data_IF_436543309444
#
_entry.id   IF_436543309444
#
_cell.length_a   1.000
_cell.length_b   1.000
_cell.length_c   1.000
_cell.angle_alpha   90.00
_cell.angle_beta   90.00
_cell.angle_gamma   90.00
#
_symmetry.space_group_name_H-M   'P 1'
#
loop_
_entity.id
_entity.type
_entity.pdbx_description
1 polymer ?
2 non-polymer ?
3 non-polymer ?
4 non-polymer ?
5 non-polymer ?
6 non-polymer ?
7 water ?
#
# COMPACT_ATOMS: atom_id res chain seq x y z
N UNK A 4 27.00 -8.72 -9.64
CA UNK A 4 26.32 -10.00 -9.76
C UNK A 4 26.21 -10.74 -8.41
N UNK A 5 25.42 -10.18 -7.49
CA UNK A 5 25.36 -10.66 -6.12
C UNK A 5 24.48 -11.90 -5.97
N UNK A 6 24.80 -12.70 -4.96
CA UNK A 6 24.11 -13.95 -4.66
C UNK A 6 23.31 -13.82 -3.37
N UNK A 7 22.09 -14.35 -3.38
CA UNK A 7 21.24 -14.43 -2.19
C UNK A 7 20.83 -15.89 -1.99
N UNK A 8 20.88 -16.35 -0.76
CA UNK A 8 20.65 -17.74 -0.43
C UNK A 8 19.36 -17.88 0.37
N UNK A 9 18.71 -19.03 0.21
CA UNK A 9 17.63 -19.44 1.10
C UNK A 9 18.20 -20.50 2.03
N UNK A 10 18.37 -20.16 3.29
CA UNK A 10 19.01 -21.06 4.24
C UNK A 10 18.10 -22.20 4.71
N UNK A 11 16.85 -22.23 4.28
CA UNK A 11 15.97 -23.36 4.56
C UNK A 11 16.06 -24.44 3.48
N UNK A 12 16.30 -24.03 2.22
CA UNK A 12 16.35 -24.92 1.08
C UNK A 12 17.69 -24.97 0.36
N UNK A 13 18.67 -24.15 0.77
CA UNK A 13 19.97 -24.03 0.11
C UNK A 13 19.85 -23.60 -1.35
N UNK A 14 18.78 -22.90 -1.69
CA UNK A 14 18.60 -22.34 -3.01
C UNK A 14 19.40 -21.05 -3.13
N UNK A 15 20.13 -20.89 -4.22
CA UNK A 15 20.88 -19.68 -4.48
C UNK A 15 20.31 -19.00 -5.71
N UNK A 16 20.00 -17.71 -5.57
CA UNK A 16 19.58 -16.89 -6.69
C UNK A 16 20.61 -15.80 -6.95
N UNK A 17 20.76 -15.41 -8.21
CA UNK A 17 21.75 -14.44 -8.63
C UNK A 17 21.06 -13.16 -9.05
N UNK A 18 21.45 -12.04 -8.44
CA UNK A 18 20.81 -10.75 -8.66
C UNK A 18 21.73 -9.88 -9.51
N UNK A 19 21.32 -9.62 -10.75
CA UNK A 19 21.90 -8.56 -11.55
C UNK A 19 20.98 -7.36 -11.69
N UNK A 20 19.69 -7.52 -11.40
CA UNK A 20 18.72 -6.43 -11.55
C UNK A 20 19.16 -5.19 -10.79
N UNK A 21 19.76 -5.36 -9.60
CA UNK A 21 20.17 -4.25 -8.77
C UNK A 21 21.15 -3.33 -9.47
N UNK A 22 21.76 -3.76 -10.58
CA UNK A 22 22.65 -2.88 -11.32
C UNK A 22 21.87 -1.78 -12.03
N UNK A 23 20.66 -2.08 -12.51
CA UNK A 23 19.81 -1.03 -13.09
C UNK A 23 19.35 -0.03 -12.04
N UNK A 24 19.57 -0.30 -10.76
CA UNK A 24 19.07 0.55 -9.69
C UNK A 24 19.65 1.95 -9.81
N UNK A 25 18.90 2.90 -9.27
CA UNK A 25 19.17 4.32 -9.49
C UNK A 25 19.11 5.08 -8.17
N UNK A 26 17.97 4.99 -7.49
CA UNK A 26 17.78 5.73 -6.25
C UNK A 26 18.64 5.15 -5.13
N UNK A 27 18.81 5.95 -4.09
CA UNK A 27 19.60 5.55 -2.94
C UNK A 27 18.68 5.01 -1.84
N UNK A 28 19.30 4.35 -0.85
CA UNK A 28 18.58 3.57 0.13
C UNK A 28 18.60 4.16 1.53
N UNK A 29 19.59 4.98 1.88
CA UNK A 29 19.81 5.39 3.24
C UNK A 29 20.94 4.67 3.93
N UNK A 30 21.31 3.49 3.44
CA UNK A 30 22.46 2.78 4.00
C UNK A 30 23.74 3.30 3.35
N UNK A 31 24.83 3.17 4.07
CA UNK A 31 26.14 3.47 3.52
C UNK A 31 27.02 2.25 3.76
N UNK A 32 28.31 2.38 3.46
CA UNK A 32 29.23 1.29 3.73
C UNK A 32 29.47 1.09 5.21
N UNK A 33 29.23 2.12 6.03
CA UNK A 33 29.52 2.05 7.45
C UNK A 33 28.27 2.10 8.31
N UNK A 34 27.08 2.08 7.71
CA UNK A 34 25.84 2.06 8.50
C UNK A 34 24.72 1.49 7.64
N UNK A 35 23.93 0.63 8.27
CA UNK A 35 22.76 0.05 7.63
C UNK A 35 21.53 0.57 8.35
N UNK A 36 20.62 1.18 7.59
CA UNK A 36 19.39 1.74 8.13
C UNK A 36 18.17 0.96 7.66
N UNK A 37 18.37 -0.33 7.38
CA UNK A 37 17.32 -1.20 6.90
C UNK A 37 16.09 -1.34 7.78
N UNK A 38 16.13 -0.75 8.97
CA UNK A 38 15.03 -0.83 9.91
C UNK A 38 14.44 0.53 10.21
N UNK A 39 14.94 1.58 9.56
CA UNK A 39 14.32 2.91 9.64
C UNK A 39 13.02 2.89 8.84
N UNK A 40 11.93 3.36 9.46
CA UNK A 40 10.58 3.15 8.92
C UNK A 40 10.30 4.01 7.70
N UNK A 41 10.66 5.29 7.74
CA UNK A 41 10.43 6.22 6.63
C UNK A 41 11.73 6.93 6.30
N UNK A 42 12.67 6.25 5.64
CA UNK A 42 13.95 6.90 5.31
C UNK A 42 13.71 8.11 4.41
N UNK A 43 14.57 9.12 4.57
CA UNK A 43 14.40 10.35 3.79
C UNK A 43 14.44 10.08 2.29
N UNK A 44 14.97 8.93 1.88
CA UNK A 44 14.97 8.53 0.49
C UNK A 44 13.60 8.06 0.02
N UNK A 45 12.80 7.48 0.92
CA UNK A 45 11.47 6.98 0.62
C UNK A 45 10.38 8.06 0.66
N UNK A 46 10.74 9.33 0.79
CA UNK A 46 9.79 10.43 0.85
C UNK A 46 9.98 11.34 -0.35
N UNK A 47 8.97 12.18 -0.63
CA UNK A 47 9.00 13.08 -1.78
C UNK A 47 9.12 14.55 -1.39
N UNK A 52 10.39 18.11 -5.06
CA UNK A 52 9.82 18.99 -6.08
C UNK A 52 10.88 19.17 -7.20
N UNK A 53 10.55 18.75 -8.41
CA UNK A 53 11.51 18.57 -9.49
C UNK A 53 11.36 19.62 -10.58
N UNK A 54 12.43 19.79 -11.37
CA UNK A 54 12.51 20.76 -12.44
C UNK A 54 12.51 20.06 -13.80
N UNK A 55 12.71 20.86 -14.85
CA UNK A 55 12.60 20.37 -16.22
C UNK A 55 13.89 19.76 -16.73
N UNK A 56 15.01 20.06 -16.09
CA UNK A 56 16.31 19.59 -16.59
C UNK A 56 16.51 18.11 -16.31
N UNK A 57 16.49 17.72 -15.03
CA UNK A 57 16.55 16.31 -14.70
C UNK A 57 15.35 15.53 -15.23
N UNK A 58 14.34 16.22 -15.77
CA UNK A 58 13.09 15.55 -16.13
C UNK A 58 13.24 14.68 -17.37
N UNK A 59 14.14 15.01 -18.30
CA UNK A 59 14.22 14.22 -19.53
C UNK A 59 14.95 12.89 -19.37
N UNK A 60 16.16 12.84 -18.75
CA UNK A 60 16.75 11.52 -18.48
C UNK A 60 15.79 10.55 -17.83
N UNK A 61 14.99 11.04 -16.87
CA UNK A 61 13.95 10.22 -16.25
C UNK A 61 12.95 9.71 -17.27
N UNK A 62 12.46 10.61 -18.13
CA UNK A 62 11.58 10.21 -19.22
C UNK A 62 12.26 9.21 -20.14
N UNK A 63 13.50 9.52 -20.53
CA UNK A 63 14.29 8.65 -21.40
C UNK A 63 14.45 7.27 -20.79
N UNK A 64 14.97 7.23 -19.57
CA UNK A 64 15.16 5.96 -18.87
C UNK A 64 13.88 5.12 -18.85
N UNK A 65 12.75 5.76 -18.53
CA UNK A 65 11.49 5.02 -18.44
C UNK A 65 11.01 4.57 -19.82
N UNK A 66 11.16 5.43 -20.83
CA UNK A 66 10.71 5.07 -22.17
C UNK A 66 11.54 3.96 -22.78
N UNK A 67 12.80 3.84 -22.36
CA UNK A 67 13.70 2.82 -22.90
C UNK A 67 13.39 1.45 -22.33
N UNK A 68 12.95 1.38 -21.08
CA UNK A 68 12.55 0.08 -20.56
C UNK A 68 11.16 -0.29 -21.04
N UNK A 69 10.32 0.69 -21.37
CA UNK A 69 8.96 0.38 -21.79
C UNK A 69 8.93 -0.17 -23.20
N UNK A 70 9.67 0.46 -24.12
CA UNK A 70 9.78 -0.10 -25.46
C UNK A 70 10.60 -1.37 -25.45
N UNK A 71 11.57 -1.48 -24.53
CA UNK A 71 12.24 -2.77 -24.34
C UNK A 71 11.27 -3.81 -23.81
N UNK A 72 10.23 -3.38 -23.09
CA UNK A 72 9.25 -4.30 -22.53
C UNK A 72 8.31 -4.84 -23.59
N UNK A 73 7.84 -3.99 -24.51
CA UNK A 73 6.95 -4.42 -25.58
C UNK A 73 7.78 -4.89 -26.76
N UNK A 74 9.00 -5.38 -26.48
CA UNK A 74 9.90 -6.06 -27.42
C UNK A 74 10.65 -5.09 -28.34
N UNK A 75 10.00 -3.99 -28.76
CA UNK A 75 10.58 -3.10 -29.77
C UNK A 75 11.38 -1.96 -29.12
N UNK A 76 12.52 -2.34 -28.56
CA UNK A 76 13.50 -1.39 -28.05
C UNK A 76 14.30 -0.80 -29.20
N UNK A 77 14.47 0.52 -29.17
CA UNK A 77 15.30 1.22 -30.12
C UNK A 77 14.72 1.38 -31.52
N UNK A 78 13.52 0.86 -31.77
CA UNK A 78 12.91 0.99 -33.08
C UNK A 78 12.53 2.45 -33.36
N UNK A 79 11.89 2.66 -34.52
CA UNK A 79 11.46 4.00 -34.90
C UNK A 79 10.40 4.54 -33.94
N UNK A 80 9.36 3.73 -33.66
CA UNK A 80 8.32 4.16 -32.73
C UNK A 80 8.92 4.55 -31.38
N UNK A 81 10.00 3.89 -30.97
CA UNK A 81 10.74 4.30 -29.79
C UNK A 81 11.39 5.66 -30.01
N UNK A 82 12.29 5.75 -30.99
CA UNK A 82 13.01 6.99 -31.28
C UNK A 82 12.06 8.18 -31.46
N UNK A 83 10.94 7.98 -32.17
CA UNK A 83 9.98 9.07 -32.32
C UNK A 83 9.40 9.48 -30.97
N UNK A 84 8.97 8.50 -30.17
CA UNK A 84 8.40 8.78 -28.86
C UNK A 84 9.40 9.49 -27.96
N UNK A 85 10.69 9.16 -28.10
CA UNK A 85 11.73 9.85 -27.35
C UNK A 85 11.82 11.32 -27.78
N UNK A 86 11.93 11.54 -29.09
CA UNK A 86 11.88 12.88 -29.65
C UNK A 86 10.58 13.58 -29.28
N UNK A 87 9.48 12.84 -29.30
CA UNK A 87 8.17 13.45 -29.04
C UNK A 87 8.11 14.05 -27.64
N UNK A 88 8.51 13.29 -26.63
CA UNK A 88 8.41 13.83 -25.28
C UNK A 88 9.56 14.78 -24.99
N UNK A 89 10.70 14.60 -25.66
CA UNK A 89 11.75 15.62 -25.67
C UNK A 89 11.12 16.95 -26.07
N UNK A 90 10.63 17.04 -27.30
CA UNK A 90 9.84 18.18 -27.77
C UNK A 90 8.85 18.69 -26.72
N UNK A 91 8.03 17.80 -26.17
CA UNK A 91 7.01 18.24 -25.22
C UNK A 91 7.62 18.71 -23.90
N UNK A 92 8.78 18.18 -23.51
CA UNK A 92 9.42 18.65 -22.28
C UNK A 92 10.08 20.00 -22.51
N UNK A 93 10.63 20.24 -23.69
CA UNK A 93 11.12 21.58 -24.01
C UNK A 93 9.98 22.59 -23.92
N UNK A 94 8.83 22.26 -24.51
CA UNK A 94 7.80 23.26 -24.73
C UNK A 94 7.00 23.52 -23.46
N UNK A 95 6.71 22.46 -22.69
CA UNK A 95 5.87 22.58 -21.51
C UNK A 95 6.60 22.37 -20.20
N UNK A 96 7.89 22.02 -20.23
CA UNK A 96 8.68 21.69 -19.05
C UNK A 96 8.08 20.52 -18.26
N UNK A 97 7.25 19.72 -18.92
CA UNK A 97 6.67 18.49 -18.40
C UNK A 97 6.12 17.71 -19.59
N UNK A 98 5.39 16.63 -19.32
CA UNK A 98 4.82 15.86 -20.42
C UNK A 98 3.73 14.93 -19.92
N UNK A 99 3.10 14.24 -20.86
CA UNK A 99 1.97 13.35 -20.57
C UNK A 99 2.29 11.94 -21.02
N UNK A 100 1.94 10.97 -20.17
CA UNK A 100 2.10 9.56 -20.52
C UNK A 100 0.99 9.11 -21.45
N UNK A 101 1.35 8.27 -22.42
CA UNK A 101 0.35 7.47 -23.11
C UNK A 101 -0.36 6.55 -22.13
N UNK A 102 -1.63 6.26 -22.41
CA UNK A 102 -2.42 5.29 -21.66
C UNK A 102 -1.63 4.02 -21.34
N UNK A 103 -0.89 3.48 -22.31
CA UNK A 103 -0.18 2.22 -22.07
C UNK A 103 1.07 2.44 -21.22
N UNK A 104 1.76 3.57 -21.42
CA UNK A 104 2.90 3.90 -20.58
C UNK A 104 2.49 4.08 -19.14
N UNK A 105 1.26 4.55 -18.91
CA UNK A 105 0.76 4.72 -17.55
C UNK A 105 0.42 3.37 -16.91
N UNK A 106 -0.26 2.49 -17.66
CA UNK A 106 -0.57 1.15 -17.15
C UNK A 106 0.72 0.41 -16.82
N UNK A 107 1.69 0.49 -17.74
CA UNK A 107 2.99 -0.12 -17.51
C UNK A 107 3.68 0.48 -16.29
N UNK A 108 3.79 1.81 -16.22
CA UNK A 108 4.47 2.43 -15.08
C UNK A 108 3.85 2.05 -13.76
N UNK A 109 2.53 2.02 -13.70
CA UNK A 109 1.85 1.67 -12.46
C UNK A 109 2.18 0.24 -12.06
N UNK A 110 2.00 -0.72 -12.98
CA UNK A 110 2.26 -2.12 -12.64
C UNK A 110 3.69 -2.31 -12.17
N UNK A 111 4.62 -1.54 -12.72
CA UNK A 111 6.01 -1.72 -12.34
C UNK A 111 6.36 -0.98 -11.06
N UNK A 112 5.66 0.12 -10.75
CA UNK A 112 5.74 0.69 -9.41
C UNK A 112 5.42 -0.35 -8.35
N UNK A 113 4.31 -1.07 -8.53
CA UNK A 113 3.97 -2.14 -7.61
C UNK A 113 5.02 -3.23 -7.65
N UNK A 114 5.35 -3.71 -8.86
CA UNK A 114 6.39 -4.73 -9.03
C UNK A 114 7.66 -4.40 -8.26
N UNK A 115 8.03 -3.12 -8.21
CA UNK A 115 9.28 -2.70 -7.58
C UNK A 115 9.14 -2.41 -6.08
N UNK A 116 7.94 -2.45 -5.54
CA UNK A 116 7.73 -2.18 -4.12
C UNK A 116 8.39 -3.26 -3.26
N UNK A 117 9.57 -2.96 -2.70
CA UNK A 117 10.34 -4.00 -2.01
C UNK A 117 9.68 -4.44 -0.72
N UNK A 118 8.81 -3.63 -0.14
CA UNK A 118 8.14 -3.95 1.12
C UNK A 118 6.83 -4.73 0.93
N UNK A 119 6.46 -5.08 -0.31
CA UNK A 119 5.17 -5.71 -0.58
C UNK A 119 5.34 -7.21 -0.83
N UNK A 120 4.75 -8.03 0.05
CA UNK A 120 4.76 -9.47 -0.11
C UNK A 120 3.75 -9.97 -1.14
N UNK A 121 2.77 -9.15 -1.52
CA UNK A 121 1.76 -9.56 -2.48
C UNK A 121 2.14 -9.39 -3.92
N UNK A 122 3.42 -9.18 -4.24
CA UNK A 122 3.77 -8.72 -5.60
C UNK A 122 3.68 -9.81 -6.66
N UNK A 123 3.30 -11.04 -6.31
CA UNK A 123 3.21 -12.06 -7.36
C UNK A 123 2.11 -11.70 -8.35
N UNK A 124 1.21 -10.80 -7.96
CA UNK A 124 0.05 -10.40 -8.74
C UNK A 124 0.26 -9.09 -9.50
N UNK A 125 1.49 -8.59 -9.55
CA UNK A 125 1.72 -7.24 -10.07
C UNK A 125 1.24 -7.08 -11.51
N UNK A 126 1.31 -8.13 -12.33
CA UNK A 126 0.92 -7.98 -13.73
C UNK A 126 -0.58 -7.83 -13.88
N UNK A 127 -1.36 -8.46 -13.00
CA UNK A 127 -2.81 -8.35 -13.03
C UNK A 127 -3.25 -7.20 -12.11
N UNK A 128 -2.99 -5.98 -12.59
CA UNK A 128 -3.37 -4.76 -11.89
C UNK A 128 -4.22 -3.94 -12.84
N UNK A 129 -5.37 -3.50 -12.36
CA UNK A 129 -6.32 -2.76 -13.17
C UNK A 129 -6.05 -1.27 -13.02
N UNK A 130 -5.76 -0.60 -14.13
CA UNK A 130 -5.34 0.79 -14.09
C UNK A 130 -6.50 1.64 -14.55
N UNK A 131 -7.04 2.44 -13.64
CA UNK A 131 -8.07 3.42 -13.98
C UNK A 131 -7.40 4.78 -14.15
N UNK A 132 -7.56 5.35 -15.33
CA UNK A 132 -6.95 6.63 -15.68
C UNK A 132 -7.93 7.72 -15.28
N UNK A 133 -7.63 8.40 -14.19
CA UNK A 133 -8.45 9.52 -13.72
C UNK A 133 -7.82 10.86 -14.06
N UNK A 134 -6.86 10.88 -14.98
CA UNK A 134 -6.11 12.11 -15.26
C UNK A 134 -6.94 13.20 -15.91
N UNK A 135 -8.21 12.95 -16.24
CA UNK A 135 -9.11 14.00 -16.71
C UNK A 135 -9.85 14.68 -15.59
N UNK A 136 -9.63 14.25 -14.35
CA UNK A 136 -10.41 14.76 -13.22
C UNK A 136 -10.02 16.20 -12.90
N UNK A 137 -11.00 16.96 -12.42
CA UNK A 137 -10.81 18.37 -12.11
C UNK A 137 -11.42 18.85 -10.79
N UNK A 138 -12.25 18.03 -10.14
CA UNK A 138 -13.02 18.44 -8.97
C UNK A 138 -13.02 17.33 -7.94
N UNK A 139 -13.20 17.74 -6.68
CA UNK A 139 -13.30 16.76 -5.60
C UNK A 139 -14.46 15.80 -5.85
N UNK A 140 -15.55 16.28 -6.42
CA UNK A 140 -16.68 15.39 -6.74
C UNK A 140 -16.29 14.35 -7.77
N UNK A 141 -15.58 14.76 -8.82
CA UNK A 141 -15.09 13.81 -9.79
C UNK A 141 -14.11 12.82 -9.18
N UNK A 142 -13.26 13.30 -8.27
CA UNK A 142 -12.44 12.38 -7.50
C UNK A 142 -13.32 11.38 -6.78
N UNK A 143 -14.34 11.88 -6.07
CA UNK A 143 -15.21 11.00 -5.30
C UNK A 143 -15.84 9.94 -6.19
N UNK A 144 -16.17 10.32 -7.42
CA UNK A 144 -16.81 9.39 -8.34
C UNK A 144 -15.83 8.33 -8.84
N UNK A 145 -14.61 8.75 -9.19
CA UNK A 145 -13.59 7.78 -9.58
C UNK A 145 -13.25 6.85 -8.45
N UNK A 146 -13.13 7.40 -7.24
CA UNK A 146 -12.82 6.58 -6.08
C UNK A 146 -13.93 5.55 -5.82
N UNK A 147 -15.21 5.98 -5.90
CA UNK A 147 -16.31 5.04 -5.70
C UNK A 147 -16.33 3.97 -6.77
N UNK A 148 -16.03 4.33 -8.01
CA UNK A 148 -16.01 3.31 -9.06
C UNK A 148 -14.83 2.39 -8.86
N UNK A 149 -13.75 2.91 -8.28
CA UNK A 149 -12.63 2.07 -7.86
C UNK A 149 -13.08 1.06 -6.79
N UNK A 150 -13.62 1.57 -5.67
CA UNK A 150 -14.08 0.68 -4.58
C UNK A 150 -14.97 -0.41 -5.12
N UNK A 151 -16.03 -0.03 -5.85
CA UNK A 151 -16.97 -1.02 -6.34
C UNK A 151 -16.25 -2.07 -7.19
N UNK A 152 -15.42 -1.62 -8.14
CA UNK A 152 -14.72 -2.56 -8.99
C UNK A 152 -13.78 -3.47 -8.18
N UNK A 153 -12.88 -2.88 -7.41
CA UNK A 153 -11.91 -3.71 -6.69
C UNK A 153 -12.61 -4.63 -5.70
N UNK A 154 -13.69 -4.15 -5.07
CA UNK A 154 -14.41 -5.00 -4.13
C UNK A 154 -15.04 -6.20 -4.83
N UNK A 155 -15.70 -5.97 -5.98
CA UNK A 155 -16.21 -7.07 -6.81
C UNK A 155 -16.92 -8.11 -5.96
N UNK A 156 -17.67 -7.64 -4.97
CA UNK A 156 -18.56 -8.48 -4.17
C UNK A 156 -17.78 -9.51 -3.35
N UNK A 157 -16.57 -9.14 -2.89
CA UNK A 157 -15.76 -10.02 -2.10
C UNK A 157 -14.72 -10.78 -2.88
N UNK A 158 -14.93 -10.98 -4.19
CA UNK A 158 -13.93 -11.57 -5.05
C UNK A 158 -12.97 -10.46 -5.47
N UNK A 159 -12.12 -10.06 -4.53
CA UNK A 159 -11.42 -8.78 -4.69
C UNK A 159 -10.49 -8.81 -5.89
N UNK A 160 -10.33 -7.64 -6.52
CA UNK A 160 -9.47 -7.42 -7.67
C UNK A 160 -8.52 -6.25 -7.40
N UNK A 161 -7.27 -6.41 -7.82
CA UNK A 161 -6.28 -5.34 -7.69
C UNK A 161 -6.59 -4.21 -8.66
N UNK A 162 -6.50 -2.96 -8.16
CA UNK A 162 -6.71 -1.80 -9.02
C UNK A 162 -6.01 -0.58 -8.44
N UNK A 163 -5.80 0.41 -9.31
CA UNK A 163 -5.26 1.71 -8.94
C UNK A 163 -5.97 2.79 -9.78
N UNK A 164 -6.25 3.93 -9.16
CA UNK A 164 -6.82 5.09 -9.83
C UNK A 164 -5.85 6.23 -9.78
N UNK A 165 -5.51 6.77 -10.93
CA UNK A 165 -4.40 7.71 -11.06
C UNK A 165 -4.98 9.08 -11.39
N UNK A 166 -4.95 9.98 -10.40
CA UNK A 166 -5.40 11.35 -10.62
C UNK A 166 -4.30 12.17 -11.27
N UNK A 167 -4.60 13.41 -11.70
CA UNK A 167 -3.61 14.15 -12.49
C UNK A 167 -2.29 14.33 -11.76
N UNK A 168 -1.21 14.33 -12.54
CA UNK A 168 0.09 14.48 -11.97
C UNK A 168 0.28 15.90 -11.41
N UNK A 169 1.14 15.99 -10.40
CA UNK A 169 1.59 17.28 -9.91
C UNK A 169 2.25 18.06 -11.03
N UNK A 170 1.97 19.35 -11.10
CA UNK A 170 2.60 20.22 -12.07
C UNK A 170 3.47 21.24 -11.34
N UNK A 171 2.87 22.40 -11.04
CA UNK A 171 3.59 23.43 -10.32
C UNK A 171 3.98 23.00 -8.90
N UNK A 172 3.15 22.16 -8.27
CA UNK A 172 3.30 21.78 -6.88
C UNK A 172 2.23 22.38 -5.97
N UNK A 173 1.73 23.56 -6.32
CA UNK A 173 0.61 24.17 -5.60
C UNK A 173 -0.74 23.70 -6.11
N UNK A 174 -0.79 23.14 -7.31
CA UNK A 174 -1.97 22.50 -7.85
C UNK A 174 -1.73 21.00 -7.81
N UNK A 175 -2.37 20.34 -6.84
CA UNK A 175 -1.99 18.99 -6.46
C UNK A 175 -3.22 18.22 -6.03
N UNK A 176 -3.48 17.09 -6.69
CA UNK A 176 -4.52 16.20 -6.25
C UNK A 176 -4.00 15.31 -5.12
N UNK A 177 -4.75 15.26 -4.03
CA UNK A 177 -4.38 14.45 -2.87
C UNK A 177 -5.65 13.89 -2.23
N UNK A 178 -5.68 12.58 -2.00
CA UNK A 178 -6.60 11.99 -1.03
C UNK A 178 -5.98 12.15 0.36
N UNK A 179 -6.67 12.84 1.26
CA UNK A 179 -6.13 13.04 2.60
C UNK A 179 -6.31 11.83 3.52
N UNK A 180 -7.13 10.86 3.13
CA UNK A 180 -7.21 9.61 3.87
C UNK A 180 -5.93 8.81 3.67
N UNK A 181 -5.54 8.03 4.69
CA UNK A 181 -4.42 7.12 4.50
C UNK A 181 -4.85 5.91 3.69
N UNK A 182 -6.09 5.47 3.91
CA UNK A 182 -6.73 4.44 3.11
C UNK A 182 -8.16 4.89 2.91
N UNK A 183 -8.72 4.53 1.76
CA UNK A 183 -10.08 4.96 1.42
C UNK A 183 -11.08 4.48 2.47
N UNK A 184 -10.85 3.31 3.05
CA UNK A 184 -11.71 2.78 4.07
C UNK A 184 -10.88 2.57 5.34
N UNK A 185 -11.13 3.39 6.35
CA UNK A 185 -10.53 3.27 7.67
C UNK A 185 -11.58 3.65 8.71
N UNK A 186 -11.49 3.03 9.88
CA UNK A 186 -12.40 3.30 10.98
C UNK A 186 -11.95 4.52 11.77
N UNK A 187 -12.93 5.29 12.23
CA UNK A 187 -12.67 6.55 12.93
C UNK A 187 -12.04 6.30 14.29
N UNK A 188 -11.26 7.28 14.75
CA UNK A 188 -10.61 7.20 16.04
C UNK A 188 -10.94 8.36 16.95
N UNK A 189 -11.50 8.07 18.11
CA UNK A 189 -11.98 9.11 19.03
C UNK A 189 -11.29 8.95 20.37
N UNK A 190 -10.58 9.98 20.79
CA UNK A 190 -10.13 10.11 22.16
C UNK A 190 -11.34 10.25 23.09
N UNK A 191 -11.13 9.92 24.38
CA UNK A 191 -12.23 9.86 25.34
C UNK A 191 -12.02 10.88 26.46
N UNK A 192 -12.93 10.96 27.47
CA UNK A 192 -12.61 11.77 28.67
C UNK A 192 -11.36 11.32 29.39
N UNK A 193 -11.35 10.05 29.85
CA UNK A 193 -10.21 9.51 30.58
C UNK A 193 -8.93 9.50 29.77
N UNK A 194 -9.01 9.74 28.47
CA UNK A 194 -7.86 9.76 27.58
C UNK A 194 -7.81 8.58 26.63
N UNK A 195 -8.45 7.46 27.00
CA UNK A 195 -8.43 6.24 26.20
C UNK A 195 -9.05 6.48 24.82
N UNK A 196 -9.07 5.46 23.97
CA UNK A 196 -9.45 5.66 22.58
C UNK A 196 -10.58 4.72 22.18
N UNK A 197 -11.66 5.28 21.64
CA UNK A 197 -12.67 4.51 20.93
C UNK A 197 -12.32 4.49 19.44
N UNK A 198 -12.51 3.33 18.82
CA UNK A 198 -12.25 3.21 17.39
C UNK A 198 -10.80 2.91 17.13
N UNK A 199 -10.22 3.63 16.18
CA UNK A 199 -8.84 3.34 15.79
C UNK A 199 -7.92 4.45 16.26
N UNK A 200 -7.04 4.20 17.23
CA UNK A 200 -6.11 5.26 17.67
C UNK A 200 -5.26 5.85 16.55
N UNK A 201 -4.92 5.05 15.54
CA UNK A 201 -4.17 5.56 14.39
C UNK A 201 -4.75 6.84 13.80
N UNK A 202 -6.07 6.89 13.63
CA UNK A 202 -6.71 7.93 12.84
C UNK A 202 -7.22 9.09 13.67
N UNK A 203 -6.91 9.13 14.96
CA UNK A 203 -7.49 10.13 15.85
C UNK A 203 -7.20 11.53 15.34
N UNK A 204 -5.99 11.77 14.86
CA UNK A 204 -5.67 13.07 14.28
C UNK A 204 -6.47 13.28 13.01
N UNK A 205 -6.62 12.24 12.17
CA UNK A 205 -7.39 12.41 10.95
C UNK A 205 -8.88 12.54 11.24
N UNK A 206 -9.40 11.76 12.20
CA UNK A 206 -10.82 11.82 12.55
C UNK A 206 -11.24 13.23 12.98
N UNK A 207 -10.41 13.88 13.80
CA UNK A 207 -10.75 15.23 14.24
C UNK A 207 -10.53 16.26 13.13
N UNK A 208 -9.61 15.98 12.20
CA UNK A 208 -9.50 16.82 11.01
C UNK A 208 -10.81 16.78 10.21
N UNK A 209 -11.38 15.58 10.06
CA UNK A 209 -12.66 15.46 9.36
C UNK A 209 -13.75 16.25 10.08
N UNK A 210 -13.79 16.16 11.41
CA UNK A 210 -14.78 16.93 12.16
C UNK A 210 -14.47 18.42 12.07
N UNK A 211 -13.18 18.78 11.99
CA UNK A 211 -12.80 20.17 11.81
C UNK A 211 -13.35 20.74 10.50
N UNK A 212 -13.53 19.89 9.49
CA UNK A 212 -14.14 20.29 8.22
C UNK A 212 -15.63 20.00 8.16
N UNK A 213 -16.21 19.43 9.22
CA UNK A 213 -17.64 19.30 9.32
C UNK A 213 -18.20 17.89 9.41
N UNK A 214 -17.38 16.89 9.71
CA UNK A 214 -17.92 15.54 9.80
C UNK A 214 -18.80 15.42 11.03
N UNK A 215 -19.87 14.64 10.89
CA UNK A 215 -20.81 14.39 11.98
C UNK A 215 -20.56 12.96 12.42
N UNK A 216 -19.64 12.81 13.37
CA UNK A 216 -19.18 11.48 13.74
C UNK A 216 -20.29 10.73 14.48
N UNK A 217 -20.52 9.46 14.15
CA UNK A 217 -21.45 8.65 14.96
C UNK A 217 -20.74 8.02 16.15
N UNK A 218 -19.73 8.74 16.67
CA UNK A 218 -18.79 8.35 17.73
C UNK A 218 -18.97 6.94 18.29
N UNK A 219 -18.66 5.94 17.46
CA UNK A 219 -18.61 4.55 17.90
C UNK A 219 -17.27 3.92 17.58
N UNK A 220 -17.24 2.58 17.51
CA UNK A 220 -16.04 1.86 17.13
C UNK A 220 -15.77 1.99 15.65
N UNK A 221 -16.36 1.08 14.89
CA UNK A 221 -16.09 0.92 13.46
C UNK A 221 -17.01 1.84 12.66
N UNK A 222 -16.69 3.13 12.74
CA UNK A 222 -17.33 4.16 11.92
C UNK A 222 -16.43 4.40 10.71
N UNK A 223 -16.88 3.97 9.53
CA UNK A 223 -16.13 4.22 8.31
C UNK A 223 -15.98 5.71 8.11
N UNK A 224 -14.73 6.17 8.00
CA UNK A 224 -14.48 7.59 7.87
C UNK A 224 -14.98 8.11 6.53
N UNK A 225 -15.21 9.42 6.43
CA UNK A 225 -15.55 10.00 5.13
C UNK A 225 -14.26 10.28 4.37
N UNK A 226 -14.40 10.38 3.06
CA UNK A 226 -13.28 10.78 2.23
C UNK A 226 -13.08 12.29 2.33
N UNK A 227 -11.82 12.69 2.46
CA UNK A 227 -11.41 14.09 2.40
C UNK A 227 -10.55 14.23 1.15
N UNK A 228 -11.10 14.86 0.11
CA UNK A 228 -10.50 14.88 -1.21
C UNK A 228 -10.11 16.30 -1.59
N UNK A 229 -8.81 16.51 -1.81
CA UNK A 229 -8.29 17.76 -2.36
C UNK A 229 -8.06 17.60 -3.86
N UNK A 230 -8.59 18.54 -4.65
CA UNK A 230 -8.48 18.51 -6.11
C UNK A 230 -7.80 19.78 -6.59
N UNK A 231 -6.76 19.61 -7.41
CA UNK A 231 -6.03 20.70 -8.05
C UNK A 231 -5.66 21.83 -7.09
N UNK A 232 -5.24 21.48 -5.88
CA UNK A 232 -4.78 22.44 -4.91
C UNK A 232 -5.86 23.01 -4.01
N UNK A 233 -7.14 22.88 -4.38
CA UNK A 233 -8.19 23.50 -3.58
C UNK A 233 -8.34 22.80 -2.23
N UNK A 234 -9.05 23.48 -1.33
CA UNK A 234 -9.30 22.92 -0.01
C UNK A 234 -10.10 21.63 -0.15
N UNK A 235 -9.78 20.60 0.61
CA UNK A 235 -10.46 19.31 0.44
C UNK A 235 -11.91 19.38 0.90
N UNK A 236 -12.67 18.34 0.53
CA UNK A 236 -14.11 18.32 0.73
C UNK A 236 -14.54 16.93 1.18
N UNK A 237 -15.56 16.88 2.01
CA UNK A 237 -15.97 15.65 2.67
C UNK A 237 -17.01 14.92 1.84
N UNK A 238 -16.78 13.62 1.60
CA UNK A 238 -17.73 12.77 0.90
C UNK A 238 -17.78 11.42 1.58
N UNK A 239 -18.99 10.96 1.87
CA UNK A 239 -19.20 9.65 2.50
C UNK A 239 -19.45 8.62 1.42
N UNK A 240 -18.51 7.69 1.25
CA UNK A 240 -18.67 6.48 0.45
C UNK A 240 -20.04 5.89 0.73
N UNK A 241 -20.81 5.50 -0.27
CA UNK A 241 -22.09 4.84 0.00
C UNK A 241 -21.85 3.54 0.74
N UNK A 242 -22.54 3.33 1.86
CA UNK A 242 -22.23 2.18 2.72
C UNK A 242 -22.41 0.84 2.02
N UNK A 243 -23.31 0.76 1.03
CA UNK A 243 -23.43 -0.46 0.25
C UNK A 243 -22.14 -0.80 -0.49
N UNK A 244 -21.24 0.17 -0.65
CA UNK A 244 -19.97 -0.04 -1.33
C UNK A 244 -18.84 -0.43 -0.39
N UNK A 245 -19.03 -0.29 0.91
CA UNK A 245 -18.01 -0.65 1.90
C UNK A 245 -18.39 -2.01 2.45
N UNK A 246 -17.76 -3.05 1.88
CA UNK A 246 -17.93 -4.41 2.36
C UNK A 246 -17.21 -4.60 3.68
N UNK A 247 -17.82 -5.37 4.58
CA UNK A 247 -17.27 -5.58 5.90
C UNK A 247 -17.50 -7.03 6.32
N UNK A 248 -16.50 -7.59 6.99
CA UNK A 248 -16.52 -8.97 7.48
C UNK A 248 -16.63 -8.93 8.99
N UNK A 249 -17.76 -9.35 9.58
CA UNK A 249 -17.81 -9.53 11.04
C UNK A 249 -16.95 -10.73 11.44
N UNK A 250 -16.17 -10.55 12.51
CA UNK A 250 -15.14 -11.51 12.88
C UNK A 250 -15.71 -12.49 13.89
N UNK A 251 -15.81 -13.75 13.49
CA UNK A 251 -16.15 -14.83 14.40
C UNK A 251 -15.05 -15.87 14.37
N UNK A 252 -15.11 -16.76 15.35
CA UNK A 252 -14.16 -17.86 15.49
C UNK A 252 -14.86 -19.18 15.20
N UNK A 253 -14.15 -20.17 14.65
CA UNK A 253 -14.78 -21.47 14.39
C UNK A 253 -14.72 -22.41 15.58
N UNK A 254 -14.49 -21.87 16.77
CA UNK A 254 -14.62 -22.62 18.02
C UNK A 254 -15.37 -21.78 19.05
N UNK A 255 -14.76 -20.65 19.42
CA UNK A 255 -15.21 -19.83 20.55
C UNK A 255 -16.43 -19.02 20.12
N UNK A 256 -17.61 -19.45 20.56
CA UNK A 256 -18.84 -18.73 20.25
C UNK A 256 -18.93 -17.39 20.96
N UNK A 257 -18.08 -17.11 21.94
CA UNK A 257 -18.05 -15.76 22.50
C UNK A 257 -17.30 -14.79 21.61
N UNK A 258 -16.74 -15.27 20.51
CA UNK A 258 -15.94 -14.41 19.64
C UNK A 258 -16.81 -13.39 18.93
N UNK A 259 -18.01 -13.79 18.51
CA UNK A 259 -18.97 -12.80 18.04
C UNK A 259 -19.26 -11.78 19.13
N UNK A 260 -19.29 -12.21 20.40
CA UNK A 260 -19.57 -11.26 21.47
C UNK A 260 -18.51 -10.18 21.55
N UNK A 261 -17.28 -10.49 21.10
CA UNK A 261 -16.27 -9.45 20.95
C UNK A 261 -16.74 -8.34 20.00
N UNK A 262 -17.64 -8.66 19.08
CA UNK A 262 -18.27 -7.63 18.26
C UNK A 262 -17.35 -6.91 17.31
N UNK A 263 -16.31 -7.58 16.84
CA UNK A 263 -15.35 -7.00 15.92
C UNK A 263 -15.73 -7.30 14.47
N UNK A 264 -15.17 -6.49 13.57
CA UNK A 264 -15.39 -6.61 12.14
C UNK A 264 -14.31 -5.79 11.45
N UNK A 265 -14.11 -6.08 10.18
CA UNK A 265 -13.13 -5.31 9.42
C UNK A 265 -13.60 -5.21 7.98
N UNK A 266 -13.14 -4.17 7.30
CA UNK A 266 -13.45 -3.99 5.89
C UNK A 266 -12.63 -4.93 5.03
N UNK A 267 -13.21 -5.36 3.91
CA UNK A 267 -12.52 -6.32 3.06
C UNK A 267 -11.41 -5.69 2.25
N UNK A 268 -11.49 -4.38 1.99
CA UNK A 268 -10.73 -3.72 0.93
C UNK A 268 -9.61 -2.88 1.52
N UNK A 269 -8.37 -3.36 1.45
CA UNK A 269 -7.20 -2.52 1.78
C UNK A 269 -6.86 -1.64 0.58
N UNK A 270 -6.76 -0.34 0.82
CA UNK A 270 -6.71 0.58 -0.32
C UNK A 270 -5.94 1.82 0.12
N UNK A 271 -4.63 1.79 -0.10
CA UNK A 271 -3.76 2.85 0.34
C UNK A 271 -3.90 4.05 -0.59
N UNK A 272 -4.11 5.23 -0.01
CA UNK A 272 -4.47 6.43 -0.79
C UNK A 272 -3.52 7.62 -0.62
N UNK A 273 -2.54 7.53 0.26
CA UNK A 273 -1.71 8.67 0.61
C UNK A 273 -0.35 8.63 -0.04
N UNK A 274 -0.11 7.67 -0.93
CA UNK A 274 1.21 7.46 -1.47
C UNK A 274 1.39 8.23 -2.76
N UNK A 275 2.64 8.35 -3.17
CA UNK A 275 2.99 9.07 -4.38
C UNK A 275 3.58 8.06 -5.37
N UNK A 276 3.01 8.04 -6.56
CA UNK A 276 3.42 7.19 -7.68
C UNK A 276 4.33 8.01 -8.59
N UNK A 277 5.54 7.51 -8.85
CA UNK A 277 6.51 8.15 -9.71
C UNK A 277 6.69 7.35 -10.99
N UNK A 278 6.60 8.02 -12.14
CA UNK A 278 6.75 7.39 -13.45
C UNK A 278 7.49 8.35 -14.37
N UNK A 279 8.63 7.92 -14.91
CA UNK A 279 9.37 8.73 -15.86
C UNK A 279 9.56 10.16 -15.41
N UNK A 280 9.74 10.35 -14.10
CA UNK A 280 9.96 11.66 -13.53
C UNK A 280 8.71 12.39 -13.16
N UNK A 281 7.56 11.91 -13.58
CA UNK A 281 6.30 12.56 -13.25
C UNK A 281 5.81 12.05 -11.90
N UNK A 282 5.12 12.93 -11.18
CA UNK A 282 4.71 12.71 -9.81
C UNK A 282 3.19 12.75 -9.71
N UNK A 283 2.60 11.60 -9.38
CA UNK A 283 1.15 11.45 -9.20
C UNK A 283 0.86 11.40 -7.70
N UNK A 284 0.44 12.53 -7.13
CA UNK A 284 0.32 12.67 -5.68
C UNK A 284 -0.91 11.97 -5.11
N UNK A 285 -1.85 11.60 -5.97
CA UNK A 285 -3.07 10.92 -5.58
C UNK A 285 -3.22 9.76 -6.54
N UNK A 286 -3.18 8.57 -6.00
CA UNK A 286 -3.12 7.35 -6.80
C UNK A 286 -3.58 6.15 -5.97
N UNK A 287 -4.75 6.21 -5.30
CA UNK A 287 -5.14 5.12 -4.40
C UNK A 287 -5.10 3.77 -5.09
N UNK A 288 -4.58 2.78 -4.37
CA UNK A 288 -4.43 1.45 -4.90
C UNK A 288 -4.90 0.44 -3.86
N UNK A 289 -5.40 -0.69 -4.35
CA UNK A 289 -6.03 -1.66 -3.49
C UNK A 289 -5.74 -3.06 -3.99
N UNK A 290 -5.70 -4.01 -3.07
CA UNK A 290 -5.73 -5.41 -3.39
C UNK A 290 -6.58 -6.17 -2.39
N UNK A 291 -6.02 -7.19 -1.73
CA UNK A 291 -6.76 -7.89 -0.68
C UNK A 291 -5.85 -8.05 0.52
N UNK A 292 -6.45 -8.37 1.65
CA UNK A 292 -5.71 -8.40 2.91
C UNK A 292 -4.95 -9.70 3.09
N UNK A 293 -3.71 -9.58 3.56
CA UNK A 293 -3.09 -10.69 4.28
C UNK A 293 -3.64 -10.70 5.71
N UNK A 294 -4.03 -11.88 6.16
CA UNK A 294 -4.62 -12.05 7.48
C UNK A 294 -3.96 -11.23 8.57
N UNK A 295 -2.63 -11.34 8.66
CA UNK A 295 -1.88 -10.72 9.74
C UNK A 295 -2.05 -9.21 9.80
N UNK A 296 -2.26 -8.54 8.68
CA UNK A 296 -2.34 -7.09 8.75
C UNK A 296 -3.51 -6.66 9.63
N UNK A 297 -4.59 -7.45 9.67
CA UNK A 297 -5.74 -7.14 10.51
C UNK A 297 -5.58 -7.75 11.90
N UNK A 298 -5.35 -9.06 11.96
CA UNK A 298 -5.43 -9.77 13.22
C UNK A 298 -4.23 -9.54 14.13
N UNK A 299 -3.08 -9.18 13.55
CA UNK A 299 -1.85 -8.98 14.33
C UNK A 299 -1.65 -7.50 14.59
N UNK A 300 -1.58 -6.72 13.51
CA UNK A 300 -1.27 -5.30 13.58
C UNK A 300 -2.52 -4.48 13.97
N UNK A 301 -3.53 -4.45 13.08
CA UNK A 301 -4.75 -3.69 13.39
C UNK A 301 -5.33 -4.05 14.76
N UNK A 302 -5.47 -5.34 15.03
CA UNK A 302 -6.17 -5.75 16.24
C UNK A 302 -5.27 -5.76 17.48
N UNK A 303 -3.99 -6.10 17.34
CA UNK A 303 -3.17 -6.36 18.53
C UNK A 303 -2.00 -5.43 18.74
N UNK A 304 -1.68 -4.54 17.80
CA UNK A 304 -0.72 -3.48 18.11
C UNK A 304 -1.18 -2.73 19.36
N UNK A 305 -0.22 -2.32 20.19
CA UNK A 305 -0.56 -1.65 21.44
C UNK A 305 -1.28 -0.33 21.19
N UNK A 306 -0.83 0.44 20.19
CA UNK A 306 -1.43 1.73 19.86
C UNK A 306 -2.44 1.61 18.71
N UNK A 307 -2.96 0.42 18.46
CA UNK A 307 -4.11 0.21 17.58
C UNK A 307 -5.29 -0.28 18.43
N UNK A 308 -6.02 -1.33 18.03
CA UNK A 308 -7.23 -1.70 18.76
C UNK A 308 -6.94 -2.38 20.09
N UNK A 309 -5.80 -3.05 20.21
CA UNK A 309 -5.31 -3.56 21.49
C UNK A 309 -6.37 -4.44 22.18
N UNK A 310 -6.58 -5.60 21.56
CA UNK A 310 -7.60 -6.54 21.99
C UNK A 310 -7.01 -7.79 22.63
N UNK A 311 -5.68 -7.88 22.79
CA UNK A 311 -5.07 -9.11 23.29
C UNK A 311 -5.56 -9.45 24.69
N UNK A 312 -5.69 -8.43 25.56
CA UNK A 312 -6.13 -8.69 26.93
C UNK A 312 -7.58 -9.18 26.96
N UNK A 313 -8.44 -8.54 26.16
CA UNK A 313 -9.85 -8.92 26.14
C UNK A 313 -10.03 -10.32 25.55
N UNK A 314 -9.25 -10.69 24.55
CA UNK A 314 -9.35 -12.04 24.04
C UNK A 314 -8.76 -13.04 25.02
N UNK A 315 -7.62 -12.71 25.63
CA UNK A 315 -7.02 -13.60 26.61
C UNK A 315 -7.94 -13.80 27.80
N UNK A 316 -8.62 -12.74 28.23
CA UNK A 316 -9.60 -12.84 29.31
C UNK A 316 -10.60 -13.95 29.03
N UNK A 317 -11.30 -13.82 27.90
CA UNK A 317 -12.32 -14.79 27.53
C UNK A 317 -11.73 -16.18 27.31
N UNK A 318 -10.49 -16.27 26.85
CA UNK A 318 -9.89 -17.58 26.71
C UNK A 318 -9.55 -18.21 28.04
N UNK A 319 -9.70 -17.47 29.15
CA UNK A 319 -9.26 -17.89 30.48
C UNK A 319 -7.77 -18.23 30.46
N UNK A 320 -6.97 -17.16 30.34
CA UNK A 320 -5.54 -17.29 30.10
C UNK A 320 -4.72 -16.78 31.27
N UNK A 321 -3.65 -17.52 31.57
CA UNK A 321 -2.63 -17.14 32.52
C UNK A 321 -2.09 -15.73 32.28
N UNK A 322 -2.88 -14.70 32.56
CA UNK A 322 -2.47 -13.33 32.23
C UNK A 322 -1.55 -12.70 33.27
N UNK A 323 -1.15 -13.44 34.29
CA UNK A 323 -0.27 -12.88 35.31
C UNK A 323 1.15 -12.77 34.77
N UNK A 324 1.90 -13.87 34.79
CA UNK A 324 3.28 -13.85 34.34
C UNK A 324 3.35 -13.58 32.84
N UNK A 325 4.40 -12.85 32.44
CA UNK A 325 4.62 -12.57 31.03
C UNK A 325 4.92 -13.85 30.24
N UNK A 326 5.74 -14.74 30.82
CA UNK A 326 6.24 -15.99 30.25
C UNK A 326 5.17 -17.04 30.04
N UNK A 327 3.92 -16.77 30.41
CA UNK A 327 2.86 -17.70 30.04
C UNK A 327 2.58 -17.70 28.54
N UNK A 328 3.16 -16.76 27.79
CA UNK A 328 2.90 -16.60 26.35
C UNK A 328 1.40 -16.46 26.06
N UNK A 329 0.64 -15.95 27.04
CA UNK A 329 -0.78 -15.73 26.81
C UNK A 329 -0.98 -14.80 25.62
N UNK A 330 -0.16 -13.75 25.51
CA UNK A 330 -0.27 -12.85 24.36
C UNK A 330 -0.13 -13.61 23.05
N UNK A 331 0.84 -14.53 22.97
CA UNK A 331 1.00 -15.29 21.74
C UNK A 331 -0.20 -16.18 21.51
N UNK A 332 -0.72 -16.82 22.56
CA UNK A 332 -1.83 -17.73 22.39
C UNK A 332 -3.07 -16.99 21.88
N UNK A 333 -3.37 -15.83 22.45
CA UNK A 333 -4.51 -15.05 22.02
C UNK A 333 -4.29 -14.40 20.66
N UNK A 334 -3.04 -14.30 20.22
CA UNK A 334 -2.77 -13.71 18.91
C UNK A 334 -3.02 -14.71 17.78
N UNK A 335 -2.65 -15.98 17.96
CA UNK A 335 -2.93 -16.99 16.94
C UNK A 335 -4.43 -17.19 16.79
N UNK A 336 -5.17 -17.20 17.91
CA UNK A 336 -6.63 -17.32 17.84
C UNK A 336 -7.26 -16.20 17.03
N UNK A 337 -6.85 -14.95 17.30
CA UNK A 337 -7.43 -13.80 16.61
C UNK A 337 -7.18 -13.91 15.12
N UNK A 338 -6.00 -14.36 14.72
CA UNK A 338 -5.73 -14.56 13.31
C UNK A 338 -6.48 -15.76 12.73
N UNK A 339 -6.74 -16.81 13.52
CA UNK A 339 -7.55 -17.91 13.01
C UNK A 339 -8.95 -17.43 12.68
N UNK A 340 -9.50 -16.55 13.54
CA UNK A 340 -10.85 -16.02 13.35
C UNK A 340 -10.92 -15.07 12.16
N UNK A 341 -9.91 -14.23 11.98
CA UNK A 341 -9.97 -13.28 10.88
C UNK A 341 -10.04 -14.04 9.56
N UNK A 342 -9.05 -14.92 9.33
CA UNK A 342 -9.04 -15.76 8.13
C UNK A 342 -10.37 -16.47 7.94
N UNK A 343 -10.83 -17.18 8.99
CA UNK A 343 -12.08 -17.94 8.88
C UNK A 343 -13.26 -17.03 8.56
N UNK A 344 -13.34 -15.86 9.22
CA UNK A 344 -14.48 -14.97 9.00
C UNK A 344 -14.50 -14.48 7.56
N UNK A 345 -13.34 -14.04 7.05
CA UNK A 345 -13.26 -13.54 5.68
C UNK A 345 -13.55 -14.64 4.67
N UNK A 346 -13.12 -15.87 4.97
CA UNK A 346 -13.33 -16.97 4.03
C UNK A 346 -14.77 -17.44 4.03
N UNK A 347 -15.43 -17.47 5.19
CA UNK A 347 -16.82 -17.91 5.23
C UNK A 347 -17.76 -16.90 4.57
N UNK A 348 -17.24 -15.72 4.18
CA UNK A 348 -17.99 -14.69 3.49
C UNK A 348 -17.57 -14.50 2.04
N UNK A 349 -16.75 -15.41 1.50
CA UNK A 349 -16.26 -15.32 0.12
C UNK A 349 -15.55 -13.99 -0.14
N UNK A 350 -14.94 -13.43 0.90
CA UNK A 350 -14.17 -12.20 0.76
C UNK A 350 -12.70 -12.57 0.68
N UNK A 351 -12.05 -12.15 -0.40
CA UNK A 351 -10.68 -12.58 -0.67
C UNK A 351 -9.74 -12.20 0.47
N UNK A 352 -9.11 -13.21 1.07
CA UNK A 352 -8.08 -13.02 2.07
C UNK A 352 -7.05 -14.11 1.88
N UNK A 353 -5.81 -13.82 2.27
CA UNK A 353 -4.70 -14.75 2.12
C UNK A 353 -4.02 -14.87 3.47
N UNK A 354 -3.66 -16.11 3.84
CA UNK A 354 -2.97 -16.28 5.11
C UNK A 354 -1.48 -15.99 4.91
N UNK A 355 -0.77 -15.76 6.01
CA UNK A 355 0.62 -15.30 5.88
C UNK A 355 1.55 -16.43 5.42
N UNK A 356 1.17 -17.69 5.66
CA UNK A 356 1.88 -18.83 5.08
C UNK A 356 1.74 -18.87 3.57
N UNK A 357 0.50 -18.97 3.08
CA UNK A 357 0.25 -18.97 1.65
C UNK A 357 0.87 -17.76 0.97
N UNK A 358 0.77 -16.59 1.59
CA UNK A 358 1.27 -15.38 0.93
C UNK A 358 2.79 -15.36 0.88
N UNK A 359 3.45 -15.84 1.94
CA UNK A 359 4.90 -15.79 1.92
C UNK A 359 5.49 -16.89 1.06
N UNK A 360 4.82 -18.04 0.91
CA UNK A 360 5.29 -19.01 -0.06
C UNK A 360 5.22 -18.45 -1.47
N UNK A 361 4.07 -17.87 -1.83
CA UNK A 361 3.93 -17.31 -3.17
C UNK A 361 4.96 -16.22 -3.43
N UNK A 362 5.34 -15.46 -2.40
CA UNK A 362 6.38 -14.46 -2.61
C UNK A 362 7.70 -15.10 -2.99
N UNK A 363 8.03 -16.23 -2.37
CA UNK A 363 9.25 -16.96 -2.74
C UNK A 363 9.13 -17.46 -4.17
N UNK A 364 7.98 -18.04 -4.51
CA UNK A 364 7.71 -18.39 -5.90
C UNK A 364 7.92 -17.17 -6.81
N UNK A 365 7.37 -16.03 -6.41
CA UNK A 365 7.52 -14.79 -7.18
C UNK A 365 8.97 -14.39 -7.31
N UNK A 366 9.72 -14.46 -6.20
CA UNK A 366 11.14 -14.13 -6.23
C UNK A 366 11.89 -14.98 -7.22
N UNK A 367 11.49 -16.25 -7.38
CA UNK A 367 12.16 -17.12 -8.34
C UNK A 367 12.03 -16.56 -9.75
N UNK A 368 10.81 -16.25 -10.16
CA UNK A 368 10.60 -15.78 -11.52
C UNK A 368 11.29 -14.45 -11.75
N UNK A 369 11.34 -13.60 -10.72
CA UNK A 369 11.98 -12.30 -10.88
C UNK A 369 13.48 -12.44 -11.09
N UNK A 370 14.13 -13.36 -10.38
CA UNK A 370 15.56 -13.58 -10.63
C UNK A 370 15.80 -14.31 -11.94
N UNK A 371 14.85 -15.14 -12.38
CA UNK A 371 15.03 -15.91 -13.61
C UNK A 371 14.80 -15.03 -14.83
N UNK A 372 13.60 -14.47 -14.97
CA UNK A 372 13.21 -13.71 -16.15
C UNK A 372 13.29 -12.20 -15.94
N UNK A 373 14.06 -11.74 -14.95
CA UNK A 373 14.24 -10.29 -14.77
C UNK A 373 15.59 -9.99 -14.14
N UNK A 374 16.26 -10.99 -13.58
CA UNK A 374 17.58 -10.83 -13.01
C UNK A 374 17.62 -10.42 -11.55
N UNK A 375 16.47 -10.36 -10.88
CA UNK A 375 16.44 -10.00 -9.49
C UNK A 375 15.05 -9.58 -9.07
N UNK A 376 14.92 -9.27 -7.77
CA UNK A 376 13.69 -8.84 -7.13
C UNK A 376 14.02 -8.06 -5.86
N UNK A 377 13.90 -6.74 -5.85
CA UNK A 377 14.19 -5.99 -4.62
C UNK A 377 13.22 -6.41 -3.54
N UNK A 378 13.74 -6.73 -2.36
CA UNK A 378 12.87 -7.16 -1.28
C UNK A 378 13.39 -6.63 0.05
N UNK A 379 12.49 -6.11 0.87
CA UNK A 379 12.80 -5.59 2.21
C UNK A 379 12.34 -6.65 3.21
N UNK A 380 13.31 -7.38 3.73
CA UNK A 380 13.05 -8.46 4.69
C UNK A 380 12.35 -7.94 5.94
N UNK A 381 12.77 -6.76 6.44
CA UNK A 381 12.12 -6.18 7.63
C UNK A 381 10.62 -6.19 7.47
N UNK A 382 10.13 -5.91 6.25
CA UNK A 382 8.72 -5.81 5.93
C UNK A 382 8.11 -7.07 5.31
N UNK A 383 8.88 -7.87 4.56
CA UNK A 383 8.29 -9.08 3.97
C UNK A 383 7.99 -10.14 5.02
N UNK A 384 8.81 -10.26 6.06
CA UNK A 384 8.55 -11.30 7.07
C UNK A 384 7.27 -10.93 7.82
N UNK A 385 6.26 -11.80 7.81
CA UNK A 385 4.98 -11.51 8.50
C UNK A 385 5.21 -11.23 9.98
N UNK A 386 4.34 -10.47 10.64
CA UNK A 386 4.58 -10.04 12.02
C UNK A 386 4.22 -11.06 13.10
N UNK A 387 3.91 -12.30 12.73
CA UNK A 387 3.77 -13.39 13.68
C UNK A 387 4.37 -14.62 13.03
N UNK A 388 4.90 -15.51 13.85
CA UNK A 388 5.47 -16.79 13.41
C UNK A 388 6.45 -16.58 12.26
N UNK A 389 7.38 -15.64 12.46
CA UNK A 389 8.30 -15.28 11.40
C UNK A 389 8.99 -16.48 10.78
N UNK A 390 9.65 -17.28 11.60
CA UNK A 390 10.55 -18.28 11.07
C UNK A 390 9.85 -19.56 10.64
N UNK A 391 8.53 -19.69 10.80
CA UNK A 391 7.86 -20.85 10.23
C UNK A 391 7.35 -20.57 8.84
N UNK A 392 7.47 -19.31 8.35
CA UNK A 392 7.21 -18.93 6.97
C UNK A 392 8.53 -18.87 6.21
N UNK A 393 8.52 -19.25 4.93
CA UNK A 393 9.79 -19.44 4.20
C UNK A 393 10.54 -18.16 3.90
N UNK A 394 9.96 -16.99 4.13
CA UNK A 394 10.69 -15.76 3.83
C UNK A 394 11.65 -15.38 4.95
N UNK A 395 11.43 -15.87 6.17
CA UNK A 395 12.37 -15.65 7.26
C UNK A 395 13.76 -16.15 6.87
N UNK A 396 13.82 -17.25 6.12
CA UNK A 396 15.08 -17.91 5.78
C UNK A 396 15.60 -17.51 4.40
N UNK A 397 15.02 -16.49 3.79
CA UNK A 397 15.40 -16.07 2.45
C UNK A 397 16.14 -14.74 2.57
N UNK A 398 17.43 -14.75 2.28
CA UNK A 398 18.18 -13.52 2.11
C UNK A 398 17.57 -12.71 0.97
N UNK A 399 17.54 -11.38 1.15
CA UNK A 399 16.92 -10.50 0.18
C UNK A 399 17.74 -9.24 0.02
N UNK A 400 17.94 -8.82 -1.22
CA UNK A 400 18.62 -7.57 -1.54
C UNK A 400 17.58 -6.48 -1.68
N UNK A 401 17.74 -5.40 -0.92
CA UNK A 401 16.85 -4.25 -1.02
C UNK A 401 17.53 -3.19 -1.87
N UNK A 402 16.86 -2.79 -2.94
CA UNK A 402 17.32 -1.65 -3.72
C UNK A 402 16.09 -0.98 -4.30
N UNK A 403 16.31 0.22 -4.82
CA UNK A 403 15.22 1.11 -5.18
C UNK A 403 15.21 1.26 -6.70
N UNK A 404 14.28 0.59 -7.36
CA UNK A 404 14.05 0.76 -8.77
C UNK A 404 12.91 1.75 -9.00
N UNK A 405 12.85 2.29 -10.22
CA UNK A 405 11.73 3.12 -10.62
C UNK A 405 11.15 2.56 -11.92
N UNK A 406 9.85 2.77 -12.20
CA UNK A 406 8.74 3.43 -11.47
C UNK A 406 8.52 2.89 -10.07
N UNK A 407 8.08 3.73 -9.13
CA UNK A 407 8.01 3.32 -7.73
C UNK A 407 6.90 4.08 -7.01
N UNK A 408 6.54 3.56 -5.84
CA UNK A 408 5.68 4.25 -4.88
C UNK A 408 6.53 4.86 -3.79
N UNK A 409 6.30 6.13 -3.50
CA UNK A 409 7.02 6.84 -2.46
C UNK A 409 6.06 7.39 -1.42
N UNK A 410 6.56 7.54 -0.21
CA UNK A 410 5.82 8.27 0.79
C UNK A 410 5.89 9.76 0.47
N UNK A 411 5.01 10.52 1.09
CA UNK A 411 4.98 11.96 0.90
C UNK A 411 4.36 12.54 2.16
N UNK A 412 4.69 13.78 2.50
CA UNK A 412 4.12 14.37 3.72
C UNK A 412 2.60 14.38 3.68
N UNK A 413 2.00 14.50 4.87
CA UNK A 413 0.56 14.65 4.95
C UNK A 413 0.15 16.00 4.38
N UNK A 414 -1.00 16.07 3.72
CA UNK A 414 -1.37 17.33 3.06
C UNK A 414 -1.61 18.45 4.05
N UNK A 415 -2.15 18.16 5.22
CA UNK A 415 -2.51 19.22 6.15
C UNK A 415 -1.30 19.84 6.83
N UNK A 416 -0.11 19.30 6.60
CA UNK A 416 1.13 19.89 7.08
C UNK A 416 1.86 20.64 5.98
N UNK A 417 1.28 20.69 4.79
CA UNK A 417 1.92 21.31 3.63
C UNK A 417 0.94 22.22 2.90
N UNK A 418 -0.36 21.88 2.96
CA UNK A 418 -1.40 22.61 2.25
C UNK A 418 -1.46 24.07 2.67
N UNK A 419 -1.08 24.96 1.75
CA UNK A 419 -1.29 26.40 1.95
C UNK A 419 -2.79 26.64 1.90
N UNK A 420 -3.40 26.85 3.08
CA UNK A 420 -4.85 26.77 3.19
C UNK A 420 -5.52 28.06 2.77
N UNK A 421 -6.79 27.93 2.38
CA UNK A 421 -7.77 29.01 2.13
C UNK A 421 -7.30 30.26 1.38
X LIG B 1 3.17 -3.16 1.39
X LIG B 1 0.44 -7.13 1.01
X LIG B 1 -1.34 -5.42 -3.19
X LIG B 1 1.99 -1.93 -3.17
X LIG B 1 2.52 -4.33 1.73
X LIG B 1 2.52 -5.01 3.02
X LIG B 1 1.76 -6.11 2.91
X LIG B 1 1.25 -6.16 1.55
X LIG B 1 1.47 -7.16 4.02
X LIG B 1 3.24 -4.56 4.30
X LIG B 1 2.47 -3.34 4.83
X LIG B 1 2.23 -3.45 6.31
X LIG B 1 2.16 -4.60 6.81
X LIG B 1 2.12 -2.40 7.00
X LIG B 1 -0.28 -7.01 -0.16
X LIG B 1 -1.25 -7.98 -0.63
X LIG B 1 -1.74 -7.51 -1.80
X LIG B 1 -1.10 -6.23 -2.09
X LIG B 1 -1.62 -9.30 0.07
X LIG B 1 -2.80 -8.25 -2.64
X LIG B 1 -2.92 -8.10 -3.96
X LIG B 1 -0.64 -4.29 -3.54
X LIG B 1 -0.94 -3.38 -4.63
X LIG B 1 -0.01 -2.40 -4.60
X LIG B 1 0.90 -2.68 -3.52
X LIG B 1 -2.14 -3.57 -5.58
X LIG B 1 0.20 -1.18 -5.50
X LIG B 1 -0.49 -1.02 -6.61
X LIG B 1 2.56 -1.90 -1.91
X LIG B 1 3.42 -0.88 -1.37
X LIG B 1 3.76 -1.24 -0.12
X LIG B 1 3.09 -2.49 0.18
X LIG B 1 3.87 0.36 -2.17
X LIG B 1 4.64 -0.52 0.94
X LIG B 1 6.00 -0.05 0.46
X LIG B 1 6.54 0.91 1.48
X LIG B 1 7.53 1.61 1.15
X LIG B 1 5.99 1.01 2.61
X LIG B 1 1.74 -5.06 0.86
X LIG B 1 -0.21 -5.96 -1.06
X LIG B 1 0.49 -3.82 -2.89
X LIG B 1 2.38 -2.85 -0.94
X LIG B 1 1.43 -4.59 -1.23
X LIG C 1 6.76 -4.64 8.40
X LIG C 1 5.51 -4.43 7.89
X LIG C 1 4.98 -5.25 6.96
X LIG C 1 4.76 -3.39 8.34
X LIG C 1 5.24 -2.55 9.28
X LIG C 1 4.54 -1.59 9.68
X LIG C 1 6.53 -2.74 9.78
X LIG C 1 7.29 -3.81 9.34
X LIG C 1 7.04 -1.91 10.72
X LIG C 1 8.54 -4.01 9.84
X LIG C 1 8.50 -1.81 10.79
X LIG C 1 9.10 -3.20 10.92
X LIG C 1 8.99 -0.91 11.92
X LIG C 1 8.40 -1.40 13.12
X LIG C 1 10.51 -0.90 12.03
X LIG C 1 11.01 -0.34 13.37
X LIG C 1 11.10 -0.18 10.95
X LIG D 1 -2.44 -5.02 1.35
X LIG D 1 -2.81 -4.55 0.08
X LIG D 1 -2.55 -3.23 -0.25
X LIG D 1 -1.92 -2.41 0.67
X LIG D 1 -1.57 -2.91 1.92
X LIG D 1 -2.97 -2.70 -1.62
X LIG D 1 -0.90 -2.04 2.95
X LIG D 1 0.85 -0.35 2.81
X LIG D 1 1.36 0.45 1.81
X LIG D 1 1.94 1.67 2.12
X LIG D 1 1.98 2.10 3.44
X LIG D 1 1.48 1.30 4.46
X LIG D 1 0.90 0.07 4.15
X LIG D 1 1.54 1.83 5.88
X LIG D 1 2.46 1.08 6.83
X LIG D 1 3.21 3.24 7.60
X LIG D 1 3.03 4.30 8.68
X LIG D 1 1.43 2.08 8.79
X LIG D 1 1.29 0.01 0.55
X LIG D 1 2.44 2.45 1.14
X LIG D 1 -1.84 -4.20 2.23
X LIG D 1 -2.67 -6.30 1.71
X LIG D 1 2.69 1.93 8.04
X LIG D 1 0.30 -1.54 2.40
X LIG E 1 -0.81 -13.13 -2.72
X LIG E 1 -1.56 -13.15 -1.72
X LIG E 1 0.08 -13.97 -2.88
X LIG E 1 -0.93 -12.00 -3.71
X LIG F 1 21.44 -1.61 5.08
#
# INVERSE_FOLDING_TARGET
CPRFLKVKNWETDVVLTDTLHLKSTLETGCTEHICMGSIMLPSQHTRKPEDVATKDQLFPLAKEFLDQYYSSIKRFGSKAHMDRLEEVNKEIESTSTYQLKDTELIYGAKHAWRNASRCVGRIQWSKLQVFDARDCTTAHGMFNYICNHVKYATNKGNLRSAITIFPQRTDGKHDFRVWNSQLIRYAGYKQPDGSTLGDPANVQFTEICIQQGWKAPRGRFDVLPLLLQANGNDPELFQIPPELVLEVPIRHPKFDWFKDLGLKWYGLPAVSNMLLEIGGLEFSACPFSGWYMGTEIGVRDYCDNSRYNILEEVAKKMDLDMRKTSSLWKDQALVEINIAVLYSFQSDKVTIVDHHSATESFIKHMENEYRCRGGCPADWVWIVPPMSGSITPVFHQEMLNYRLTPSFEYQPDPWNTHVWKG
HEM CHA CHB CHC CHD C1A C2A C3A C4A CMA CAA CBA CGA O1A O2A C1B C2B C3B C4B CMB CAB CBB C1C C2C C3C C4C CMC CAC CBC C1D C2D C3D C4D CMD CAD CBD CGD O1D O2D NA NB NC ND FE
H4B N1 C2 N2 N3 C4 O4 C4A C8A N5 N8 C6 C7 C9 O9 C10 C11 O10
A1CN4 C02 C03 C04 C05 C06 C07 C08 C11 C12 C13 C14 C15 C16 C17 C18 C20 C21 C22 F12 F13 N01 N02 N19 O09
ACT C O OXT CH3
ZN ZN
#
